data_IF_472009625706
#
_entry.id   IF_472009625706
#
_cell.length_a   1.000
_cell.length_b   1.000
_cell.length_c   1.000
_cell.angle_alpha   90.00
_cell.angle_beta   90.00
_cell.angle_gamma   90.00
#
_symmetry.space_group_name_H-M   'P 1'
#
loop_
_entity.id
_entity.type
_entity.pdbx_description
1 polymer ?
#
# COMPACT_ATOMS: atom_id res chain seq x y z
N UNK A 1 -1.22 17.62 15.37
CA UNK A 1 -1.13 16.90 13.66
C UNK A 1 -1.81 16.26 13.17
N UNK A 2 -2.63 16.40 12.24
CA UNK A 2 -3.90 15.60 11.26
C UNK A 2 -2.59 14.32 10.56
N UNK A 3 -2.22 13.55 10.54
CA UNK A 3 -1.37 13.20 9.19
C UNK A 3 -2.27 12.46 8.59
N UNK A 4 -2.19 12.95 7.41
CA UNK A 4 -3.48 12.68 6.55
C UNK A 4 -2.97 11.05 6.41
N UNK A 5 -4.07 10.17 5.86
CA UNK A 5 -3.77 8.84 4.96
C UNK A 5 -3.05 9.00 3.65
N UNK A 6 -2.27 8.41 3.16
CA UNK A 6 -1.13 8.44 1.95
C UNK A 6 -1.94 7.37 0.93
N UNK A 7 -2.05 7.72 0.04
CA UNK A 7 -2.55 6.34 -0.94
C UNK A 7 -1.09 6.74 -1.82
N UNK A 8 -0.56 5.20 -2.03
CA UNK A 8 0.50 5.13 -3.63
C UNK A 8 0.13 3.98 -4.33
N UNK A 9 -0.09 4.26 -5.38
CA UNK A 9 -0.52 3.36 -6.62
C UNK A 9 0.68 3.18 -7.84
N UNK A 10 0.58 1.60 -8.05
CA UNK A 10 1.49 1.24 -8.94
C UNK A 10 0.71 0.31 -10.06
N UNK A 11 1.16 -0.26 -11.12
CA UNK A 11 0.60 -1.50 -12.03
C UNK A 11 0.00 -2.24 -11.05
N UNK A 12 -1.40 -2.45 -10.78
CA UNK A 12 -1.71 -3.81 -10.23
C UNK A 12 -2.16 -3.77 -9.08
N UNK A 13 -1.62 -2.48 -8.53
CA UNK A 13 -1.56 -2.15 -6.92
C UNK A 13 -2.07 -0.69 -6.16
N UNK A 14 -2.45 -0.76 -5.01
CA UNK A 14 -2.71 0.24 -4.62
C UNK A 14 -2.32 0.08 -3.05
N UNK A 15 -1.31 0.89 -2.20
CA UNK A 15 -0.89 0.85 -0.88
C UNK A 15 -1.88 2.17 -0.59
N UNK A 16 -2.12 1.94 0.96
CA UNK A 16 -2.80 2.92 2.26
C UNK A 16 -1.97 3.24 3.05
N UNK A 17 -0.89 3.77 3.32
CA UNK A 17 -0.66 4.34 4.20
C UNK A 17 -1.19 5.10 5.42
N UNK A 18 -1.59 4.64 6.96
CA UNK A 18 -2.21 4.86 7.74
C UNK A 18 -1.23 5.38 8.86
N UNK A 19 -0.72 6.53 8.92
CA UNK A 19 0.00 7.08 9.65
C UNK A 19 -0.11 7.30 11.16
N UNK A 20 -1.49 7.20 11.77
CA UNK A 20 -1.56 6.88 13.17
C UNK A 20 -1.29 5.27 13.81
N UNK A 21 -1.44 4.80 12.91
CA UNK A 21 -0.81 2.86 13.33
C UNK A 21 0.14 2.54 12.41
N UNK A 22 1.21 3.72 11.75
CA UNK A 22 2.24 3.63 11.77
C UNK A 22 1.81 2.13 10.29
N UNK A 23 0.93 2.11 9.24
CA UNK A 23 0.79 0.16 8.71
C UNK A 23 0.23 1.00 7.26
N UNK A 24 1.00 0.45 6.56
CA UNK A 24 0.50 0.37 5.18
C UNK A 24 0.19 -0.86 4.67
N UNK A 25 -1.57 -0.72 4.38
CA UNK A 25 -2.43 -1.69 3.61
C UNK A 25 -2.19 -1.87 2.35
N UNK A 26 -2.03 -3.15 1.87
CA UNK A 26 -1.17 -3.17 0.17
C UNK A 26 -2.73 -3.94 -0.35
N UNK A 27 -3.12 -3.45 -1.61
CA UNK A 27 -4.38 -3.89 -2.46
C UNK A 27 -3.85 -4.62 -3.22
N UNK A 28 -4.49 -4.96 -4.20
CA UNK A 28 -4.25 -6.02 -5.48
C UNK A 28 -5.10 -5.54 -6.39
N UNK A 29 -5.50 -4.51 -7.41
CA UNK A 29 -6.29 -4.10 -8.19
C UNK A 29 -6.73 -4.72 -9.60
N UNK A 30 -7.70 -5.49 -9.43
CA UNK A 30 -7.93 -6.23 -10.79
C UNK A 30 -8.07 -5.79 -12.15
N UNK A 31 -8.96 -6.58 -13.68
CA UNK A 31 -8.32 -5.71 -14.75
C UNK A 31 -9.83 -4.70 -14.41
N UNK A 32 -11.03 -5.15 -13.29
CA UNK A 32 -12.18 -4.28 -13.50
C UNK A 32 -12.03 -3.01 -12.32
N UNK A 33 -10.82 -3.02 -11.78
CA UNK A 33 -10.51 -1.62 -10.95
C UNK A 33 -10.98 -1.60 -9.06
N UNK A 34 -10.94 -3.00 -8.88
CA UNK A 34 -11.83 -3.76 -8.25
C UNK A 34 -10.79 -3.94 -6.97
N UNK A 35 -10.46 -3.08 -5.56
CA UNK A 35 -8.82 -3.47 -4.62
C UNK A 35 -9.23 -4.93 -3.91
N UNK A 36 -8.61 -5.76 -4.04
CA UNK A 36 -8.39 -6.94 -3.02
C UNK A 36 -7.62 -6.72 -2.07
N UNK A 37 -7.51 -6.83 -0.68
CA UNK A 37 -6.61 -6.78 0.30
C UNK A 37 -5.86 -7.70 -0.12
N UNK A 38 -4.81 -7.40 0.47
CA UNK A 38 -3.78 -8.53 -0.08
C UNK A 38 -2.84 -8.49 1.35
N UNK A 39 -2.33 -7.40 1.77
CA UNK A 39 -1.41 -7.58 3.09
C UNK A 39 -1.54 -6.59 3.58
N UNK A 40 -0.99 -6.37 5.21
CA UNK A 40 -0.73 -4.65 5.96
C UNK A 40 0.54 -4.99 6.47
N UNK A 41 1.70 -4.15 6.80
CA UNK A 41 3.01 -4.07 6.75
C UNK A 41 3.29 -2.83 7.63
N UNK A 42 3.78 -2.84 8.77
CA UNK A 42 4.17 -1.80 9.62
C UNK A 42 5.45 -1.11 8.63
N UNK A 43 5.62 0.04 9.46
CA UNK A 43 6.75 0.85 9.12
C UNK A 43 6.99 2.21 10.50
N UNK A 44 8.37 2.70 10.21
CA UNK A 44 8.53 3.79 11.20
C UNK A 44 8.15 5.32 10.56
N UNK A 45 7.96 5.29 9.03
CA UNK A 45 7.79 6.35 8.45
C UNK A 45 6.96 6.01 7.34
N UNK A 46 6.23 7.16 6.28
CA UNK A 46 5.58 7.06 4.69
C UNK A 46 6.65 6.89 3.81
N UNK A 47 8.09 7.08 3.83
CA UNK A 47 8.83 7.07 3.29
C UNK A 47 9.21 5.83 2.96
N UNK A 48 9.50 5.20 4.25
CA UNK A 48 9.59 3.63 4.13
C UNK A 48 8.76 2.82 3.48
N UNK A 49 7.99 3.09 3.74
CA UNK A 49 6.56 2.51 3.05
C UNK A 49 6.26 2.41 1.94
N UNK A 50 6.38 3.92 1.51
CA UNK A 50 6.82 4.31 -0.09
C UNK A 50 7.74 2.99 -0.54
N UNK A 51 9.08 3.49 -0.34
CA UNK A 51 10.24 2.54 -0.82
C UNK A 51 9.48 1.08 -0.66
N UNK A 52 9.12 0.44 0.55
CA UNK A 52 8.67 -0.78 0.29
C UNK A 52 7.62 -1.20 -0.64
N UNK A 53 6.56 -0.01 -1.05
CA UNK A 53 5.44 -0.61 -1.74
C UNK A 53 6.61 -0.14 -3.59
N UNK A 54 6.99 0.64 -3.84
CA UNK A 54 7.57 0.74 -5.13
C UNK A 54 8.34 -0.67 -5.24
N UNK A 55 9.31 -0.61 -4.51
CA UNK A 55 10.60 -1.48 -4.65
C UNK A 55 9.91 -3.30 -4.91
N UNK A 56 8.99 -3.49 -3.50
CA UNK A 56 9.05 -5.24 -3.65
C UNK A 56 7.96 -5.38 -4.91
N UNK A 57 8.02 -6.43 -5.48
CA UNK A 57 7.38 -7.36 -6.21
C UNK A 57 6.20 -7.84 -5.79
N UNK A 58 4.92 -7.50 -6.23
CA UNK A 58 4.08 -8.38 -5.50
C UNK A 58 3.84 -9.27 -6.40
N UNK A 59 3.81 -10.56 -5.73
CA UNK A 59 3.27 -11.69 -7.00
C UNK A 59 1.63 -11.44 -7.54
N UNK A 60 1.43 -11.21 -9.00
CA UNK A 60 0.56 -11.36 -9.49
C UNK A 60 0.14 -12.47 -9.34
N UNK A 61 -0.99 -11.99 -8.79
CA UNK A 61 -1.99 -13.08 -8.10
C UNK A 61 -3.51 -13.49 -8.23
N UNK A 62 -3.69 -13.49 -9.62
CA UNK A 62 -4.84 -14.25 -10.64
C UNK A 62 -5.11 -14.24 -11.82
#
# INVERSE_FOLDING_TARGET
MNRKVKMFRKEGYEGIWRPEVKKLDIYEVDDSGTPYFLQSKSFTNSRVAEGYFMKYNFPYGR
#
